data_IF_222850217233
#
_entry.id   IF_222850217233
#
_cell.length_a   1.000
_cell.length_b   1.000
_cell.length_c   1.000
_cell.angle_alpha   90.00
_cell.angle_beta   90.00
_cell.angle_gamma   90.00
#
_symmetry.space_group_name_H-M   'P 1'
#
loop_
_entity.id
_entity.type
_entity.pdbx_description
1 polymer ?
#
# COMPACT_ATOMS: atom_id res chain seq x y z
N UNK A 1 8.09 14.28 -2.92
CA UNK A 1 7.11 13.29 -2.65
C UNK A 1 5.49 13.71 -2.66
N UNK A 2 4.47 13.38 -2.88
CA UNK A 2 3.47 14.11 -3.12
C UNK A 2 2.17 13.44 -2.03
N UNK A 3 1.53 14.66 -1.40
CA UNK A 3 0.60 13.97 -0.48
C UNK A 3 0.00 12.37 -0.98
N UNK A 4 -0.44 11.84 -1.99
CA UNK A 4 -0.78 10.78 -2.74
C UNK A 4 0.05 9.46 -2.08
N UNK A 5 1.50 9.78 -2.34
CA UNK A 5 2.45 8.93 -2.31
C UNK A 5 2.79 8.92 -0.87
N UNK A 6 2.64 10.16 0.46
CA UNK A 6 2.36 10.18 1.71
C UNK A 6 0.95 9.04 2.54
N UNK A 7 0.16 9.34 2.01
CA UNK A 7 -0.58 8.35 2.23
C UNK A 7 -0.67 6.99 1.87
N UNK A 8 -0.28 7.12 0.74
CA UNK A 8 0.40 5.34 0.17
C UNK A 8 0.81 4.56 1.07
N UNK A 9 1.79 5.07 1.27
CA UNK A 9 3.43 4.28 2.55
C UNK A 9 2.52 4.48 3.61
N UNK A 10 1.73 5.55 3.46
CA UNK A 10 1.22 5.38 5.52
C UNK A 10 0.43 4.21 5.30
N UNK A 11 -0.70 4.04 4.24
CA UNK A 11 -1.08 2.91 4.59
C UNK A 11 -1.09 1.58 4.00
N UNK A 12 0.35 1.39 3.11
CA UNK A 12 0.92 0.43 2.87
C UNK A 12 1.53 -0.28 4.42
N UNK A 13 2.23 0.19 5.38
CA UNK A 13 2.69 0.56 6.80
C UNK A 13 1.84 -0.23 7.65
N UNK A 14 0.37 0.37 7.84
CA UNK A 14 -0.67 0.46 8.14
C UNK A 14 -1.28 -1.19 8.14
N UNK A 15 -1.78 -0.91 6.75
CA UNK A 15 -1.85 -2.41 6.35
C UNK A 15 -1.21 -3.66 6.55
N UNK A 16 0.10 -3.68 6.36
CA UNK A 16 1.23 -4.40 7.07
C UNK A 16 0.91 -4.79 8.11
N UNK A 17 0.91 -4.07 8.96
CA UNK A 17 0.96 -4.03 10.63
C UNK A 17 0.00 -4.74 11.26
N UNK A 18 -1.64 -4.69 10.89
CA UNK A 18 -2.54 -4.96 11.26
C UNK A 18 -3.57 -5.08 10.51
N UNK A 19 -3.51 -4.76 9.29
CA UNK A 19 -4.34 -5.39 8.55
C UNK A 19 -5.31 -4.60 7.97
N UNK A 20 -6.03 -4.40 6.78
CA UNK A 20 -6.67 -3.73 5.87
C UNK A 20 -8.29 -3.13 6.63
N UNK A 21 -8.93 -4.25 7.63
CA UNK A 21 -10.23 -3.72 7.94
C UNK A 21 -9.56 -3.23 9.64
N UNK A 22 -8.80 -2.94 10.11
CA UNK A 22 -8.55 -2.38 11.29
C UNK A 22 -7.74 -1.53 11.27
N UNK A 23 -7.49 -0.82 10.15
CA UNK A 23 -6.80 0.68 9.30
C UNK A 23 -7.98 1.29 9.33
N UNK A 24 -8.02 2.56 9.66
CA UNK A 24 -9.13 3.84 9.55
C UNK A 24 -8.32 4.84 8.66
N UNK A 25 -9.65 5.52 7.82
CA UNK A 25 -8.28 6.82 7.14
C UNK A 25 -8.01 7.46 7.86
N UNK A 26 -8.68 7.70 9.43
CA UNK A 26 -7.98 8.90 9.76
C UNK A 26 -7.08 8.30 10.90
N UNK A 27 -6.69 7.28 10.91
CA UNK A 27 -5.09 7.05 11.43
C UNK A 27 -3.59 7.08 9.74
N UNK A 28 -4.38 6.92 8.64
CA UNK A 28 -3.46 7.10 7.88
C UNK A 28 -3.31 8.38 7.60
N UNK A 29 -4.23 9.80 7.29
CA UNK A 29 -4.14 10.64 7.56
C UNK A 29 -2.91 11.25 8.65
N UNK A 30 -3.36 10.87 9.64
CA UNK A 30 -2.58 11.24 11.09
C UNK A 30 -0.94 10.55 10.45
N UNK A 31 -0.93 9.16 10.16
CA UNK A 31 0.42 8.67 9.53
C UNK A 31 1.13 9.67 9.11
N UNK A 32 0.44 9.94 7.99
CA UNK A 32 0.93 10.95 6.08
C UNK A 32 1.24 12.21 6.39
N UNK A 33 0.55 12.64 7.58
CA UNK A 33 0.73 13.85 8.10
C UNK A 33 0.17 14.90 6.62
N UNK A 34 -1.49 14.81 6.55
CA UNK A 34 -1.95 14.82 5.35
C UNK A 34 -3.82 14.98 5.79
N UNK A 35 -4.64 15.85 5.39
CA UNK A 35 -5.36 16.40 5.37
C UNK A 35 -6.59 15.62 4.81
N UNK A 36 -8.20 15.67 5.24
CA UNK A 36 -9.26 15.16 4.36
C UNK A 36 -9.54 15.37 3.28
N UNK A 37 -9.16 16.31 3.41
CA UNK A 37 -9.38 17.67 1.61
C UNK A 37 -8.19 16.70 0.74
N UNK A 38 -7.25 16.49 1.25
CA UNK A 38 -6.24 15.99 -0.02
C UNK A 38 -6.85 14.46 -0.18
N UNK A 39 -7.03 13.91 0.93
CA UNK A 39 -7.60 12.51 0.76
C UNK A 39 -9.22 12.51 -0.22
N UNK A 40 -9.99 13.30 0.00
CA UNK A 40 -11.25 13.39 -1.25
C UNK A 40 -10.56 13.77 -2.67
N UNK A 41 -9.64 14.59 -2.77
CA UNK A 41 -8.99 14.76 -3.98
C UNK A 41 -8.46 13.52 -4.57
N UNK A 42 -7.86 12.64 -3.97
CA UNK A 42 -6.39 11.74 -4.65
C UNK A 42 -7.73 9.87 -4.43
N UNK A 43 -8.82 10.08 -3.91
CA UNK A 43 -9.14 8.28 -3.13
C UNK A 43 -10.83 9.12 -2.88
N UNK A 44 -11.03 8.46 -3.92
CA UNK A 44 -12.81 8.20 -3.19
C UNK A 44 -13.26 7.64 -2.36
N UNK A 45 -12.47 6.58 -1.42
CA UNK A 45 -13.18 6.29 -0.59
C UNK A 45 -11.95 5.14 0.01
N UNK A 46 -11.91 4.53 1.08
CA UNK A 46 -10.71 3.32 1.41
C UNK A 46 -10.60 2.49 0.29
N UNK A 47 -11.35 2.25 -0.13
CA UNK A 47 -11.19 0.75 -1.59
C UNK A 47 -10.52 1.80 -2.61
N UNK A 48 -10.55 2.81 -2.68
CA UNK A 48 -9.87 3.31 -3.53
C UNK A 48 -8.33 3.75 -3.37
N UNK A 49 -8.51 3.79 -1.78
CA UNK A 49 -6.73 3.89 -1.32
C UNK A 49 -6.02 2.40 -1.12
N UNK A 50 -6.74 1.32 -1.18
CA UNK A 50 -5.96 0.06 -1.40
C UNK A 50 -5.61 -0.43 -2.85
N UNK A 51 -6.49 0.09 -3.35
CA UNK A 51 -6.33 -0.10 -5.08
C UNK A 51 -4.92 0.59 -5.24
N UNK A 52 -4.75 1.85 -4.80
CA UNK A 52 -3.48 2.53 -5.32
C UNK A 52 -2.30 1.92 -4.43
N UNK A 53 -2.61 1.34 -3.24
CA UNK A 53 -1.62 0.69 -2.07
C UNK A 53 -1.08 -0.48 -3.40
N UNK A 54 -2.25 -1.42 -3.87
CA UNK A 54 -1.28 -2.12 -4.37
C UNK A 54 -1.17 -2.41 -5.57
N UNK A 55 -1.55 -1.51 -6.80
CA UNK A 55 -0.96 -0.85 -7.48
C UNK A 55 0.84 -0.77 -7.23
N UNK A 56 0.56 0.19 -6.40
CA UNK A 56 2.18 0.60 -5.95
C UNK A 56 3.16 -0.11 -5.60
N UNK A 57 2.58 -1.11 -4.53
CA UNK A 57 3.14 -2.83 -4.80
C UNK A 57 3.57 -3.12 -6.24
N UNK A 58 2.75 -3.75 -6.82
CA UNK A 58 2.84 -4.38 -8.06
C UNK A 58 4.31 -3.68 -8.89
N UNK A 59 4.45 -2.21 -8.69
CA UNK A 59 5.20 -1.54 -9.90
C UNK A 59 6.40 -1.36 -8.86
N UNK A 60 6.75 -1.66 -7.71
CA UNK A 60 8.31 -1.56 -6.80
C UNK A 60 8.07 -3.23 -7.19
N UNK A 61 7.54 -4.15 -6.70
CA UNK A 61 7.45 -5.65 -7.31
C UNK A 61 8.63 -5.63 -8.72
N UNK A 62 7.98 -4.90 -10.11
CA UNK A 62 7.97 -4.66 -11.28
C UNK A 62 9.44 -3.88 -11.78
N UNK A 63 9.61 -2.65 -10.83
CA UNK A 63 10.51 -2.50 -11.00
C UNK A 63 12.19 -2.80 -10.53
N UNK A 64 11.59 -3.93 -9.76
CA UNK A 64 13.58 -4.66 -8.62
C UNK A 64 13.49 -4.06 -7.71
N UNK A 65 13.24 -2.95 -7.76
CA UNK A 65 13.64 -2.30 -6.28
C UNK A 65 12.98 -3.26 -4.98
N UNK A 66 11.88 -3.71 -5.29
CA UNK A 66 11.66 -4.48 -3.94
C UNK A 66 12.77 -5.36 -3.28
N UNK A 67 13.58 -4.93 -2.45
CA UNK A 67 14.39 -6.04 -1.84
C UNK A 67 14.05 -7.14 -1.09
N UNK A 68 12.86 -8.12 -2.32
CA UNK A 68 12.81 -9.11 -1.82
C UNK A 68 13.76 -10.26 -2.06
N UNK A 69 14.67 -9.80 -3.29
CA UNK A 69 15.41 -11.16 -3.48
C UNK A 69 14.61 -12.36 -4.49
N UNK A 70 13.41 -11.55 -4.60
CA UNK A 70 12.55 -12.54 -5.55
C UNK A 70 12.59 -11.69 -7.14
N UNK A 71 12.83 -12.92 -7.74
CA UNK A 71 12.30 -12.21 -9.15
C UNK A 71 10.86 -12.74 -9.57
N UNK A 72 10.45 -12.12 -9.49
CA UNK A 72 8.57 -12.67 -9.39
C UNK A 72 8.61 -12.39 -10.66
N UNK A 73 8.04 -13.50 -11.84
CA UNK A 73 7.77 -13.96 -12.89
C UNK A 73 6.31 -14.03 -13.37
N UNK A 74 5.67 -14.67 -12.23
CA UNK A 74 3.80 -15.14 -12.61
C UNK A 74 3.57 -14.58 -10.92
N UNK A 75 2.00 -15.44 -10.95
CA UNK A 75 0.99 -15.24 -10.39
C UNK A 75 1.32 -16.46 -9.37
N UNK A 76 1.90 -17.04 -9.41
CA UNK A 76 2.51 -18.07 -8.60
C UNK A 76 3.46 -17.88 -7.65
N UNK A 77 4.72 -17.45 -8.25
CA UNK A 77 5.72 -16.50 -7.10
C UNK A 77 4.73 -15.67 -6.44
N UNK A 78 4.12 -14.94 -6.93
CA UNK A 78 3.58 -13.92 -6.12
C UNK A 78 3.02 -14.24 -5.14
N UNK A 79 1.77 -15.32 -5.44
CA UNK A 79 1.54 -15.87 -3.93
C UNK A 79 2.36 -16.74 -3.19
N UNK A 80 3.39 -17.07 -3.34
CA UNK A 80 4.08 -17.44 -2.55
C UNK A 80 5.06 -16.89 -2.08
N UNK A 81 5.35 -15.31 -2.39
CA UNK A 81 5.79 -14.43 -1.43
C UNK A 81 5.09 -13.64 -0.75
N UNK A 82 3.99 -13.59 -1.17
CA UNK A 82 2.88 -13.07 -0.23
C UNK A 82 2.87 -13.30 0.88
N UNK A 83 2.62 -15.18 1.10
CA UNK A 83 2.11 -15.95 2.19
C UNK A 83 3.37 -15.78 2.89
N UNK A 84 5.02 -15.33 2.28
CA UNK A 84 5.85 -15.54 3.08
C UNK A 84 6.08 -14.23 4.11
N UNK A 85 5.61 -12.74 3.52
CA UNK A 85 5.66 -11.85 3.99
C UNK A 85 4.13 -11.63 4.85
N UNK A 86 2.93 -12.03 4.71
CA UNK A 86 1.67 -11.49 5.59
C UNK A 86 1.09 -12.36 6.07
N UNK A 87 1.77 -13.69 6.44
CA UNK A 87 1.22 -14.77 7.66
C UNK A 87 2.51 -15.00 8.73
#
# INVERSE_FOLDING_TARGET
MSSKEKMILAALDLFHSRGVNATGISEVLKRSKTGKGQFTHYFKNKDGLIREVVSYLIEVIRSGQAGTGYDIKDWVELEGWFESYIV
#
